data_IF_962028422629
#
_entry.id   IF_962028422629
#
_cell.length_a   1.000
_cell.length_b   1.000
_cell.length_c   1.000
_cell.angle_alpha   90.00
_cell.angle_beta   90.00
_cell.angle_gamma   90.00
#
_symmetry.space_group_name_H-M   'P 1'
#
loop_
_entity.id
_entity.type
_entity.pdbx_description
1 polymer ?
#
# COMPACT_ATOMS: atom_id res chain seq x y z
N UNK A 1 40.18 25.60 -6.54
CA UNK A 1 41.60 24.43 -5.87
C UNK A 1 42.03 24.85 -4.62
N UNK A 2 41.62 23.83 -3.64
CA UNK A 2 41.82 23.59 -2.46
C UNK A 2 43.41 22.43 -2.31
N UNK A 3 44.27 23.32 -1.33
CA UNK A 3 45.53 22.07 -1.43
C UNK A 3 45.22 20.77 -0.72
N UNK A 4 45.88 19.64 -1.20
CA UNK A 4 46.07 18.57 -0.18
C UNK A 4 47.12 19.08 1.04
N UNK A 5 46.30 17.26 1.99
CA UNK A 5 46.96 17.13 3.07
C UNK A 5 48.15 16.33 2.60
N UNK A 6 49.12 16.25 3.24
CA UNK A 6 50.50 15.70 3.22
C UNK A 6 50.50 14.15 4.06
N UNK A 7 51.18 12.93 3.51
CA UNK A 7 50.77 11.69 3.94
C UNK A 7 51.65 11.90 5.94
N UNK A 8 51.00 10.60 6.08
CA UNK A 8 51.95 10.16 7.25
C UNK A 8 53.24 9.27 7.54
N UNK A 9 54.12 9.71 8.39
CA UNK A 9 55.54 9.54 8.77
C UNK A 9 55.43 7.89 8.85
N UNK A 10 56.32 7.19 8.48
CA UNK A 10 56.42 5.85 8.86
C UNK A 10 57.47 5.70 10.16
N UNK A 11 57.27 5.16 11.09
CA UNK A 11 58.14 4.88 12.54
C UNK A 11 59.09 3.75 11.80
N UNK A 12 60.34 4.37 12.45
CA UNK A 12 61.58 3.59 12.40
C UNK A 12 61.82 2.64 13.35
N UNK A 13 62.08 1.54 12.37
CA UNK A 13 62.50 -0.07 13.00
C UNK A 13 63.76 0.03 14.06
N UNK A 14 63.56 -0.35 15.50
CA UNK A 14 65.03 -0.52 16.55
C UNK A 14 66.10 -1.51 15.60
N UNK A 15 67.49 -1.41 15.92
CA UNK A 15 67.97 -2.55 15.81
C UNK A 15 68.13 -4.11 16.25
N UNK A 16 68.65 -5.25 16.28
CA UNK A 16 68.68 -6.09 16.77
C UNK A 16 70.27 -6.12 17.85
N UNK A 17 69.66 -6.49 19.08
CA UNK A 17 70.72 -6.34 20.36
C UNK A 17 71.00 -8.21 20.52
N UNK A 18 72.29 -8.05 19.95
CA UNK A 18 73.10 -9.21 20.46
C UNK A 18 73.07 -9.98 21.66
N UNK A 19 73.00 -11.87 22.06
CA UNK A 19 72.64 -12.37 23.02
C UNK A 19 73.81 -12.07 24.24
N UNK A 20 73.52 -12.41 24.99
CA UNK A 20 74.67 -12.69 26.72
C UNK A 20 74.54 -14.11 26.40
N UNK A 21 76.07 -14.36 27.29
CA UNK A 21 76.01 -15.66 27.36
C UNK A 21 75.57 -16.26 28.77
N UNK A 22 74.57 -17.50 28.69
CA UNK A 22 74.21 -17.83 30.23
C UNK A 22 75.40 -18.90 30.39
N UNK A 23 75.30 -18.60 32.11
CA UNK A 23 76.42 -19.61 32.93
C UNK A 23 75.19 -21.18 33.19
N UNK A 24 76.46 -21.89 33.44
CA UNK A 24 76.26 -23.37 33.59
C UNK A 24 75.55 -23.58 34.37
N UNK A 25 74.54 -24.74 34.42
CA UNK A 25 73.33 -25.25 35.59
C UNK A 25 74.22 -26.07 36.47
N UNK A 26 73.85 -25.26 37.78
CA UNK A 26 73.43 -26.31 39.14
C UNK A 26 72.66 -27.62 39.16
N UNK A 27 73.46 -28.21 40.07
CA UNK A 27 72.44 -30.09 39.76
C UNK A 27 71.16 -29.66 40.83
N UNK A 28 70.62 -30.81 40.31
CA UNK A 28 69.10 -31.29 40.54
C UNK A 28 69.00 -31.84 42.09
N UNK A 29 67.72 -30.99 42.75
CA UNK A 29 67.56 -31.53 44.09
C UNK A 29 65.94 -31.95 43.92
N UNK A 30 65.88 -33.53 43.88
CA UNK A 30 64.20 -33.60 43.64
C UNK A 30 63.40 -32.97 44.55
N UNK A 31 62.81 -32.57 44.22
CA UNK A 31 61.22 -31.64 44.79
C UNK A 31 60.20 -33.31 44.57
N UNK A 32 59.03 -33.18 45.67
CA UNK A 32 58.22 -34.14 45.33
C UNK A 32 57.07 -33.89 44.23
N UNK A 33 56.66 -34.40 43.72
CA UNK A 33 55.79 -34.19 42.73
C UNK A 33 54.49 -34.84 42.91
N UNK A 34 53.91 -33.30 43.72
CA UNK A 34 52.33 -33.52 44.20
C UNK A 34 51.37 -33.57 43.02
N UNK A 35 51.41 -34.80 43.01
CA UNK A 35 50.17 -34.99 41.41
C UNK A 35 49.10 -34.78 41.69
N UNK A 36 48.73 -32.97 41.17
CA UNK A 36 47.49 -32.59 41.25
C UNK A 36 46.61 -32.91 40.47
N UNK A 37 45.86 -33.62 40.91
CA UNK A 37 44.69 -34.35 40.39
C UNK A 37 43.56 -33.69 40.10
N UNK A 38 43.44 -33.12 38.54
CA UNK A 38 42.55 -32.07 37.93
C UNK A 38 41.69 -33.31 38.02
N UNK A 39 40.56 -31.82 38.89
CA UNK A 39 39.40 -32.04 39.12
C UNK A 39 38.37 -32.89 38.19
N UNK A 40 38.05 -34.10 37.72
CA UNK A 40 37.12 -35.19 36.66
C UNK A 40 36.00 -34.01 36.12
N UNK A 41 35.73 -33.65 35.15
CA UNK A 41 34.91 -33.00 34.43
C UNK A 41 33.88 -33.43 34.72
N UNK A 42 32.46 -32.96 34.97
CA UNK A 42 31.67 -33.65 34.99
C UNK A 42 30.82 -34.58 33.92
N UNK A 43 30.80 -35.61 33.90
CA UNK A 43 30.72 -36.02 32.77
C UNK A 43 29.06 -36.09 32.75
N UNK A 44 28.36 -35.02 32.30
CA UNK A 44 26.95 -34.17 32.33
C UNK A 44 26.13 -34.72 31.36
N UNK A 45 26.49 -35.94 30.29
CA UNK A 45 25.50 -36.06 29.47
C UNK A 45 24.46 -37.14 29.19
N UNK A 46 24.15 -37.80 30.07
CA UNK A 46 23.20 -38.95 30.40
C UNK A 46 21.56 -38.94 31.26
N UNK A 47 21.70 -37.51 32.07
CA UNK A 47 20.48 -37.71 33.05
C UNK A 47 19.62 -36.69 33.50
N UNK A 48 19.69 -35.59 32.28
CA UNK A 48 18.82 -34.81 31.54
C UNK A 48 17.57 -34.85 31.15
N UNK A 49 17.53 -36.06 30.36
CA UNK A 49 16.37 -36.71 30.20
C UNK A 49 15.74 -37.50 31.08
N UNK A 50 16.09 -37.67 32.11
CA UNK A 50 15.59 -37.85 33.38
C UNK A 50 14.84 -37.33 34.52
N UNK A 51 15.65 -36.16 34.24
CA UNK A 51 14.45 -35.07 35.10
C UNK A 51 13.49 -34.61 34.40
N UNK A 52 12.22 -34.69 35.41
CA UNK A 52 11.04 -34.21 34.76
C UNK A 52 10.99 -33.06 34.52
N UNK A 53 12.03 -31.57 35.35
CA UNK A 53 11.76 -30.53 35.05
C UNK A 53 12.47 -30.35 33.71
N UNK A 54 13.89 -31.04 33.28
CA UNK A 54 14.43 -30.72 32.26
C UNK A 54 13.33 -31.11 31.16
N UNK A 55 12.46 -32.26 31.21
CA UNK A 55 11.68 -32.62 30.30
C UNK A 55 10.70 -31.25 29.74
N UNK A 56 10.09 -30.90 30.85
CA UNK A 56 9.07 -30.03 31.20
C UNK A 56 9.54 -28.35 30.13
N UNK A 57 10.85 -28.33 30.58
CA UNK A 57 11.61 -27.07 30.14
C UNK A 57 12.10 -27.22 28.49
N UNK A 58 12.45 -28.26 28.60
CA UNK A 58 12.40 -28.86 26.66
C UNK A 58 11.20 -28.35 25.88
N UNK A 59 10.10 -29.17 26.67
CA UNK A 59 9.09 -29.00 26.00
C UNK A 59 8.18 -27.64 25.50
N UNK A 60 8.40 -26.63 26.76
CA UNK A 60 8.31 -25.22 26.96
C UNK A 60 8.96 -24.57 25.98
N UNK A 61 9.92 -25.27 25.73
CA UNK A 61 11.43 -24.31 24.31
C UNK A 61 10.80 -25.02 23.18
N UNK A 62 10.28 -26.18 23.11
CA UNK A 62 10.05 -26.19 21.57
C UNK A 62 8.35 -25.62 20.94
N UNK A 63 7.83 -25.92 22.04
CA UNK A 63 6.17 -25.18 21.99
C UNK A 63 6.62 -23.78 21.81
N UNK A 64 7.21 -22.92 22.31
CA UNK A 64 7.89 -21.54 22.25
C UNK A 64 8.50 -21.15 21.46
N UNK A 65 9.54 -21.76 20.26
CA UNK A 65 9.92 -22.13 18.96
C UNK A 65 9.03 -22.24 18.00
N UNK A 66 8.04 -23.51 18.12
CA UNK A 66 6.71 -23.42 16.94
C UNK A 66 5.97 -22.46 17.44
N UNK A 67 5.93 -21.79 18.44
CA UNK A 67 4.75 -20.19 18.13
C UNK A 67 5.58 -19.06 17.23
N UNK A 68 6.53 -19.07 17.98
CA UNK A 68 7.57 -17.80 17.17
C UNK A 68 7.97 -18.30 15.67
N UNK A 69 7.89 -19.89 15.62
CA UNK A 69 7.67 -19.99 13.59
C UNK A 69 6.62 -19.80 13.24
N UNK A 70 5.37 -19.83 13.91
CA UNK A 70 4.18 -19.86 13.32
C UNK A 70 4.08 -18.51 12.92
N UNK A 71 4.46 -17.64 14.14
CA UNK A 71 3.90 -15.98 13.83
C UNK A 71 5.00 -15.39 13.14
N UNK A 72 5.83 -16.01 13.08
CA UNK A 72 7.24 -15.07 12.00
C UNK A 72 6.32 -15.95 10.69
N UNK A 73 6.27 -16.98 10.33
CA UNK A 73 5.53 -17.05 8.57
C UNK A 73 4.35 -16.87 8.92
N UNK A 74 3.21 -16.06 9.48
CA UNK A 74 1.96 -15.48 9.48
C UNK A 74 3.07 -13.94 9.14
N UNK A 75 4.04 -13.50 10.06
CA UNK A 75 4.09 -11.83 9.16
C UNK A 75 4.24 -11.80 8.17
N UNK A 76 5.32 -13.07 7.52
CA UNK A 76 5.95 -12.80 6.14
C UNK A 76 4.88 -13.15 5.27
N UNK A 77 4.18 -13.97 5.31
CA UNK A 77 3.32 -14.26 4.51
C UNK A 77 2.01 -13.48 4.33
N UNK A 78 1.83 -12.32 5.34
CA UNK A 78 1.11 -11.53 5.56
C UNK A 78 1.59 -10.13 4.69
N UNK A 79 2.82 -9.83 4.55
CA UNK A 79 3.96 -9.00 4.10
C UNK A 79 3.53 -9.25 2.63
N UNK A 80 3.49 -10.70 2.22
CA UNK A 80 3.52 -10.34 0.84
C UNK A 80 2.46 -10.73 0.32
N UNK A 81 1.44 -11.24 0.81
CA UNK A 81 -0.03 -10.89 0.47
C UNK A 81 -0.38 -8.96 0.15
N UNK A 82 0.01 -8.38 0.97
CA UNK A 82 -0.21 -6.93 1.16
C UNK A 82 0.49 -6.79 -0.30
N UNK A 83 1.79 -6.67 -0.22
CA UNK A 83 2.57 -6.54 -1.14
C UNK A 83 2.21 -6.87 -2.50
N UNK A 84 1.61 -7.99 -2.96
CA UNK A 84 0.80 -8.65 -4.31
C UNK A 84 -0.60 -7.14 -4.48
N UNK A 85 -1.48 -7.47 -3.34
CA UNK A 85 -2.37 -6.65 -3.18
C UNK A 85 -2.33 -4.84 -3.78
N UNK A 86 -1.56 -4.78 -3.48
CA UNK A 86 -0.89 -2.77 -3.46
C UNK A 86 -0.28 -2.87 -5.21
N UNK A 87 0.16 -3.82 -5.56
CA UNK A 87 1.33 -3.79 -6.75
C UNK A 87 0.46 -4.03 -7.72
N UNK A 88 -0.98 -4.92 -7.59
CA UNK A 88 -2.15 -4.78 -9.09
C UNK A 88 -2.73 -3.57 -8.79
N UNK A 89 -2.94 -2.94 -7.60
CA UNK A 89 -3.71 -1.84 -7.66
C UNK A 89 -2.96 -0.66 -7.98
N UNK A 90 -1.59 -0.43 -7.65
CA UNK A 90 -0.28 0.39 -8.03
C UNK A 90 -0.59 0.91 -9.79
N UNK A 91 -0.72 -1.02 -10.36
CA UNK A 91 -1.08 -1.15 -11.94
C UNK A 91 -2.17 -0.19 -12.51
N UNK A 92 -3.32 -0.91 -11.61
CA UNK A 92 -4.55 -0.72 -12.09
C UNK A 92 -4.95 1.05 -12.29
N UNK A 93 -4.51 1.46 -10.58
CA UNK A 93 -4.44 3.10 -10.75
C UNK A 93 -3.39 4.27 -11.57
N UNK A 94 -2.49 3.55 -11.37
CA UNK A 94 -1.25 4.12 -12.19
C UNK A 94 -0.73 5.44 -10.71
N UNK A 95 -0.47 4.76 -9.76
CA UNK A 95 0.00 5.52 -8.46
C UNK A 95 0.05 4.30 -7.49
N UNK A 96 1.38 5.04 -6.50
CA UNK A 96 1.45 3.94 -5.28
C UNK A 96 0.15 3.86 -4.20
N UNK A 97 0.40 2.46 -3.82
CA UNK A 97 -1.30 1.47 -3.13
C UNK A 97 -0.52 1.18 -1.89
N UNK A 98 -1.10 0.96 -0.78
CA UNK A 98 -0.93 -0.13 0.36
C UNK A 98 -2.37 -0.40 0.45
N UNK A 99 -2.24 -2.03 0.64
CA UNK A 99 -2.86 -2.81 0.82
C UNK A 99 -2.98 -3.65 2.60
N UNK A 100 -3.64 -3.90 3.34
CA UNK A 100 -3.57 -4.92 4.10
C UNK A 100 -4.57 -5.73 4.19
N UNK A 101 -4.42 -6.98 5.13
CA UNK A 101 -5.17 -7.88 5.08
C UNK A 101 -5.82 -7.69 6.77
N UNK A 102 -7.28 -8.66 6.73
CA UNK A 102 -7.94 -8.79 8.54
C UNK A 102 -6.90 -9.34 9.23
N UNK A 103 -6.50 -9.37 10.66
CA UNK A 103 -5.97 -10.01 11.28
C UNK A 103 -6.12 -11.03 12.49
N UNK A 104 -8.02 -11.42 11.76
CA UNK A 104 -8.59 -12.40 12.66
C UNK A 104 -9.76 -12.56 11.57
N UNK A 105 -9.89 -13.93 10.98
CA UNK A 105 -8.67 -14.89 11.39
C UNK A 105 -7.04 -14.53 11.03
N UNK A 106 -6.00 -15.84 11.67
CA UNK A 106 -4.79 -15.49 10.58
C UNK A 106 -4.71 -15.18 9.19
N UNK A 107 -3.73 -14.62 8.52
CA UNK A 107 -3.83 -14.75 7.49
C UNK A 107 -3.09 -16.04 6.44
N UNK A 108 -2.27 -16.59 7.04
CA UNK A 108 -2.29 -18.23 7.06
C UNK A 108 -3.14 -18.97 6.70
N UNK A 109 -4.36 -18.86 7.96
CA UNK A 109 -5.53 -19.71 7.55
C UNK A 109 -6.27 -19.17 6.26
N UNK A 110 -6.79 -17.78 6.83
CA UNK A 110 -7.31 -17.50 5.30
C UNK A 110 -7.00 -17.44 4.02
N UNK A 111 -5.81 -17.63 3.70
CA UNK A 111 -4.69 -18.34 2.93
C UNK A 111 -5.27 -20.00 2.49
N UNK A 112 -4.81 -20.42 3.15
CA UNK A 112 -5.19 -22.30 3.15
C UNK A 112 -6.71 -22.09 2.64
N UNK A 113 -7.50 -21.54 3.36
CA UNK A 113 -8.98 -21.50 3.26
C UNK A 113 -9.60 -20.89 2.11
N UNK A 114 -8.87 -20.13 1.51
CA UNK A 114 -8.77 -18.83 0.35
C UNK A 114 -10.46 -18.31 0.63
N UNK A 115 -10.47 -18.19 1.72
CA UNK A 115 -11.60 -16.89 2.44
C UNK A 115 -11.03 -15.92 3.09
N UNK A 116 -11.00 -14.53 2.67
CA UNK A 116 -10.19 -13.28 3.31
C UNK A 116 -11.55 -12.27 3.85
N UNK A 117 -11.77 -11.87 5.25
CA UNK A 117 -12.53 -11.66 5.92
C UNK A 117 -12.64 -10.21 5.45
N UNK A 118 -11.11 -9.27 5.41
CA UNK A 118 -11.66 -8.03 5.22
C UNK A 118 -9.95 -7.98 4.30
N UNK A 119 -10.08 -7.06 3.22
CA UNK A 119 -9.14 -6.52 2.91
C UNK A 119 -9.28 -4.76 3.03
N UNK A 120 -8.35 -4.13 3.30
CA UNK A 120 -8.42 -2.60 3.35
C UNK A 120 -7.28 -2.45 2.10
N UNK A 121 -7.52 -1.13 0.92
CA UNK A 121 -6.57 -0.54 -0.13
C UNK A 121 -6.88 0.96 0.34
N UNK A 122 -5.59 1.47 0.26
CA UNK A 122 -5.55 3.20 -0.08
C UNK A 122 -4.74 3.25 -1.17
N UNK A 123 -4.44 4.71 -1.82
CA UNK A 123 -3.97 4.92 -2.72
C UNK A 123 -3.62 6.32 -2.29
N UNK A 124 -1.70 6.58 -2.95
CA UNK A 124 -1.03 7.81 -2.24
C UNK A 124 -1.82 8.95 -2.60
N UNK A 125 -2.73 9.31 -3.54
CA UNK A 125 -3.43 10.19 -4.06
C UNK A 125 -2.66 11.20 -4.89
N UNK A 126 -1.84 10.65 -5.80
CA UNK A 126 -1.12 11.10 -7.11
C UNK A 126 -2.18 11.45 -7.78
N UNK A 127 -2.31 10.55 -8.38
CA UNK A 127 -3.76 10.12 -8.96
C UNK A 127 -4.79 8.69 -9.07
N UNK A 128 -5.35 8.78 -9.92
CA UNK A 128 -6.30 7.39 -10.09
C UNK A 128 -6.72 7.51 -11.76
N UNK A 129 -5.89 6.65 -12.15
CA UNK A 129 -5.74 6.60 -13.54
C UNK A 129 -5.29 8.22 -14.13
N UNK A 130 -6.31 9.05 -14.79
CA UNK A 130 -6.20 10.24 -15.69
C UNK A 130 -6.22 11.24 -14.57
N UNK A 131 -7.30 11.04 -13.56
CA UNK A 131 -7.51 11.54 -12.37
C UNK A 131 -6.84 12.23 -11.80
N UNK A 132 -6.15 13.49 -11.45
CA UNK A 132 -5.00 14.17 -10.77
C UNK A 132 -5.43 14.51 -9.42
N UNK A 133 -4.49 14.07 -8.64
CA UNK A 133 -4.36 14.41 -7.33
C UNK A 133 -5.77 14.03 -6.11
N UNK A 134 -6.48 12.73 -6.84
CA UNK A 134 -7.43 11.67 -6.59
C UNK A 134 -6.89 10.56 -5.16
N UNK A 135 -7.25 10.56 -4.38
CA UNK A 135 -7.33 9.08 -3.70
C UNK A 135 -8.63 8.44 -3.45
N UNK A 136 -8.43 6.91 -3.21
CA UNK A 136 -8.95 5.93 -3.01
C UNK A 136 -9.06 5.22 -1.87
N UNK A 137 -9.71 4.95 -1.42
CA UNK A 137 -9.85 4.47 -0.01
C UNK A 137 -10.81 3.07 -0.29
N UNK A 138 -10.64 1.59 -0.48
CA UNK A 138 -11.77 0.71 -0.43
C UNK A 138 -11.07 -0.21 0.72
N UNK A 139 -12.70 -0.64 1.05
CA UNK A 139 -12.40 -1.84 1.87
C UNK A 139 -13.61 -3.03 1.35
N UNK A 140 -12.85 -4.20 0.85
CA UNK A 140 -13.49 -5.13 0.90
C UNK A 140 -13.41 -6.45 1.83
N UNK A 141 -14.89 -6.81 1.77
CA UNK A 141 -15.42 -8.30 2.82
C UNK A 141 -15.45 -9.52 2.44
N UNK A 142 -15.33 -10.14 2.82
CA UNK A 142 -15.84 -11.60 2.35
C UNK A 142 -15.56 -11.79 0.98
N UNK A 143 -14.17 -12.36 0.97
CA UNK A 143 -13.92 -12.40 -0.57
C UNK A 143 -13.25 -13.99 -0.13
N UNK A 144 -14.17 -14.84 -0.98
CA UNK A 144 -13.97 -16.30 -1.47
C UNK A 144 -13.61 -16.46 -2.87
N UNK A 145 -12.53 -17.41 -2.74
CA UNK A 145 -11.43 -17.55 -4.12
C UNK A 145 -11.95 -18.43 -4.53
N UNK A 146 -12.98 -19.49 -4.30
CA UNK A 146 -13.34 -20.86 -4.67
C UNK A 146 -13.91 -20.58 -5.92
N UNK A 147 -13.74 -20.13 -7.20
CA UNK A 147 -14.56 -19.97 -8.08
C UNK A 147 -14.95 -21.44 -9.13
N UNK A 148 -15.90 -20.67 -9.70
CA UNK A 148 -16.78 -22.08 -10.72
C UNK A 148 -16.79 -21.19 -12.22
N UNK A 149 -16.53 -21.98 -12.97
CA UNK A 149 -16.60 -21.23 -14.44
C UNK A 149 -15.96 -20.08 -14.65
N UNK A 150 -16.54 -19.17 -15.35
CA UNK A 150 -16.09 -17.97 -15.03
C UNK A 150 -15.34 -16.93 -14.16
N UNK A 151 -15.65 -16.98 -13.24
CA UNK A 151 -15.62 -16.67 -11.74
C UNK A 151 -14.21 -17.74 -11.16
N UNK A 152 -13.53 -16.07 -10.87
CA UNK A 152 -12.34 -16.80 -9.90
C UNK A 152 -12.68 -16.76 -8.52
N UNK A 153 -14.06 -16.18 -8.14
CA UNK A 153 -14.73 -16.05 -6.80
C UNK A 153 -15.93 -15.36 -6.54
N UNK A 154 -15.80 -15.06 -5.51
CA UNK A 154 -16.98 -14.00 -5.00
C UNK A 154 -16.37 -12.96 -4.03
N UNK A 155 -16.62 -11.96 -4.09
CA UNK A 155 -16.74 -10.67 -2.89
C UNK A 155 -18.24 -10.29 -2.34
N UNK A 156 -18.43 -10.51 -1.10
CA UNK A 156 -19.72 -10.45 -0.07
C UNK A 156 -19.68 -8.90 -0.39
N UNK A 157 -18.70 -7.64 -0.05
CA UNK A 157 -18.94 -6.66 -0.04
C UNK A 157 -18.14 -5.67 -0.42
N UNK A 158 -18.05 -4.93 -1.25
CA UNK A 158 -16.67 -3.81 -1.82
C UNK A 158 -17.36 -2.13 -1.12
N UNK A 159 -16.56 -1.35 -0.51
CA UNK A 159 -16.81 0.03 -0.46
C UNK A 159 -15.64 0.11 -1.45
N UNK A 160 -15.78 2.04 -1.69
CA UNK A 160 -14.97 2.54 -2.10
C UNK A 160 -15.59 4.42 -1.76
N UNK A 161 -14.13 4.66 -1.34
CA UNK A 161 -14.16 6.13 -1.07
C UNK A 161 -13.63 6.79 -2.25
N UNK A 162 -13.89 8.08 -3.03
CA UNK A 162 -13.35 9.21 -3.62
C UNK A 162 -12.84 9.83 -3.55
N UNK A 163 -11.95 10.76 -2.84
CA UNK A 163 -11.33 12.52 -2.83
C UNK A 163 -10.91 12.89 -3.57
N UNK A 164 -11.82 13.83 -3.60
CA UNK A 164 -10.82 14.51 -5.47
C UNK A 164 -10.90 15.78 -4.91
N UNK A 165 -9.74 16.30 -4.66
CA UNK A 165 -9.51 17.90 -4.58
C UNK A 165 -10.15 19.25 -5.81
N UNK A 166 -10.25 20.03 -5.35
CA UNK A 166 -10.75 20.86 -6.27
C UNK A 166 -9.77 21.06 -7.42
N UNK A 167 -8.34 21.25 -6.55
CA UNK A 167 -7.24 21.50 -7.73
C UNK A 167 -6.97 20.13 -8.67
N UNK A 168 -6.93 18.67 -8.36
CA UNK A 168 -6.81 17.79 -8.71
C UNK A 168 -7.85 17.50 -9.83
N UNK A 169 -9.28 17.85 -9.61
CA UNK A 169 -9.99 18.12 -10.95
C UNK A 169 -9.89 19.27 -11.43
N UNK A 170 -9.24 19.88 -11.46
CA UNK A 170 -9.02 21.38 -12.57
C UNK A 170 -8.09 21.15 -13.58
N UNK A 171 -7.03 20.65 -12.87
CA UNK A 171 -5.81 19.62 -13.79
C UNK A 171 -6.08 18.79 -14.39
N UNK A 172 -7.37 18.00 -13.97
CA UNK A 172 -7.37 16.78 -14.46
C UNK A 172 -8.36 17.28 -15.75
N UNK A 173 -9.19 18.46 -15.75
CA UNK A 173 -10.21 19.14 -16.63
C UNK A 173 -9.48 19.44 -17.86
N UNK A 174 -8.36 19.78 -17.70
CA UNK A 174 -6.81 21.08 -18.16
C UNK A 174 -6.14 19.91 -19.07
N UNK A 175 -6.05 18.80 -18.68
CA UNK A 175 -5.33 17.70 -19.58
C UNK A 175 -6.31 16.98 -20.22
N UNK A 176 -7.52 16.56 -19.39
CA UNK A 176 -8.41 15.36 -20.56
C UNK A 176 -9.15 16.56 -21.65
N UNK A 177 -9.06 18.00 -21.70
CA UNK A 177 -10.15 18.38 -22.81
C UNK A 177 -9.22 19.85 -23.06
N UNK A 178 -8.19 19.18 -24.10
CA UNK A 178 -7.26 19.98 -24.76
C UNK A 178 -7.79 21.46 -25.59
N UNK A 179 -8.70 21.45 -25.47
CA UNK A 179 -9.12 22.99 -26.39
C UNK A 179 -10.30 23.53 -25.23
N UNK A 180 -10.85 22.85 -23.99
CA UNK A 180 -11.67 24.03 -22.77
C UNK A 180 -10.63 23.58 -21.73
N UNK A 181 -9.31 22.80 -21.56
CA UNK A 181 -8.34 22.42 -20.25
C UNK A 181 -7.44 23.97 -20.51
N UNK A 182 -7.20 23.83 -21.98
CA UNK A 182 -6.35 25.57 -21.84
C UNK A 182 -7.30 26.84 -21.29
N UNK A 183 -8.42 27.13 -21.44
CA UNK A 183 -9.54 28.02 -20.94
C UNK A 183 -9.72 28.10 -19.73
N UNK A 184 -9.65 26.89 -19.09
CA UNK A 184 -10.18 26.70 -17.37
C UNK A 184 -9.00 27.41 -16.46
N UNK A 185 -9.13 28.55 -15.78
CA UNK A 185 -8.40 29.07 -15.25
C UNK A 185 -8.72 29.24 -13.98
N UNK A 186 -9.76 28.48 -13.10
CA UNK A 186 -9.55 28.38 -11.64
C UNK A 186 -11.35 27.09 -11.75
N UNK A 187 -11.32 26.76 -10.73
CA UNK A 187 -12.48 25.77 -9.65
C UNK A 187 -12.22 26.02 -8.52
N UNK A 188 -13.60 26.33 -8.29
CA UNK A 188 -14.19 26.26 -6.89
C UNK A 188 -15.21 25.60 -6.27
N UNK A 189 -15.31 25.04 -5.36
CA UNK A 189 -16.39 24.09 -4.95
C UNK A 189 -17.63 25.17 -3.74
N UNK A 190 -18.69 24.72 -3.98
CA UNK A 190 -19.52 25.26 -3.13
C UNK A 190 -20.25 24.17 -2.34
N UNK A 191 -19.99 24.15 -0.93
CA UNK A 191 -20.34 22.70 -0.43
C UNK A 191 -21.74 23.20 0.10
N UNK A 192 -22.58 24.21 0.04
CA UNK A 192 -23.93 24.57 0.57
C UNK A 192 -25.08 24.39 -0.60
N UNK A 193 -24.10 24.73 -1.56
CA UNK A 193 -25.29 24.75 -2.76
C UNK A 193 -24.97 22.62 -3.98
N UNK A 194 -24.25 22.31 -3.14
CA UNK A 194 -23.85 20.83 -3.88
C UNK A 194 -22.96 21.22 -5.32
N UNK A 195 -22.01 22.20 -5.72
CA UNK A 195 -21.98 22.91 -6.66
C UNK A 195 -20.00 22.55 -6.63
N UNK A 196 -19.55 22.34 -8.02
CA UNK A 196 -18.86 23.28 -8.74
C UNK A 196 -18.89 24.19 -9.99
N UNK A 197 -18.15 25.30 -9.54
CA UNK A 197 -17.87 25.96 -10.33
C UNK A 197 -16.50 25.88 -11.06
N UNK A 198 -16.57 25.86 -12.37
CA UNK A 198 -15.41 26.36 -12.97
C UNK A 198 -15.51 27.39 -14.01
N UNK A 199 -14.33 28.31 -13.88
CA UNK A 199 -14.36 29.48 -14.58
C UNK A 199 -13.10 29.32 -15.71
N UNK A 200 -12.83 29.86 -16.97
CA UNK A 200 -12.69 29.80 -18.56
C UNK A 200 -12.16 31.26 -18.64
N UNK A 201 -11.24 31.45 -19.87
CA UNK A 201 -11.35 32.71 -20.76
C UNK A 201 -11.29 33.36 -20.01
N UNK A 202 -10.10 33.30 -19.19
CA UNK A 202 -9.68 34.96 -18.16
C UNK A 202 -10.68 35.40 -17.33
N UNK A 203 -12.10 34.11 -16.61
CA UNK A 203 -12.87 35.22 -16.07
C UNK A 203 -14.37 35.36 -16.85
N UNK A 204 -14.31 35.17 -18.22
CA UNK A 204 -15.00 35.54 -19.09
C UNK A 204 -16.37 34.44 -19.14
N UNK A 205 -15.75 33.29 -18.56
CA UNK A 205 -16.95 32.47 -18.69
C UNK A 205 -17.01 31.67 -17.53
N UNK A 206 -18.02 31.60 -17.04
CA UNK A 206 -18.47 30.37 -15.97
C UNK A 206 -19.90 29.42 -15.87
N UNK A 207 -19.11 27.94 -15.65
CA UNK A 207 -19.76 26.91 -15.90
C UNK A 207 -20.18 26.05 -14.45
N UNK A 208 -21.22 26.43 -14.20
CA UNK A 208 -21.76 25.69 -12.48
C UNK A 208 -22.17 24.52 -12.89
N UNK A 209 -21.97 23.39 -12.33
CA UNK A 209 -22.36 22.20 -12.35
C UNK A 209 -22.63 21.37 -11.06
N UNK A 210 -24.29 20.38 -10.61
CA UNK A 210 -24.16 19.79 -9.82
C UNK A 210 -23.74 18.63 -9.84
N UNK A 211 -22.94 18.00 -9.45
CA UNK A 211 -23.12 16.39 -9.18
C UNK A 211 -24.14 15.56 -8.81
N UNK A 212 -24.51 14.67 -9.57
CA UNK A 212 -25.90 13.83 -8.43
C UNK A 212 -25.51 12.36 -9.11
N UNK A 213 -26.17 11.17 -8.03
CA UNK A 213 -26.49 9.92 -8.04
C UNK A 213 -27.75 9.81 -8.64
N UNK A 214 -27.27 9.34 -9.91
CA UNK A 214 -29.14 9.01 -10.68
C UNK A 214 -28.56 7.54 -11.00
N UNK A 215 -29.40 6.75 -10.97
CA UNK A 215 -29.77 5.59 -10.74
C UNK A 215 -28.12 4.51 -10.69
N UNK A 216 -27.41 4.88 -9.58
CA UNK A 216 -26.37 4.57 -9.29
C UNK A 216 -24.93 4.62 -9.77
N UNK A 217 -25.44 5.75 -10.70
CA UNK A 217 -24.80 6.26 -11.75
C UNK A 217 -24.15 7.32 -11.02
N UNK A 218 -23.01 8.24 -11.53
CA UNK A 218 -22.63 9.60 -11.58
C UNK A 218 -23.32 10.50 -12.83
N UNK A 219 -24.42 11.56 -12.37
CA UNK A 219 -24.81 12.75 -13.29
C UNK A 219 -24.13 13.75 -12.79
N UNK A 220 -23.80 14.78 -13.80
CA UNK A 220 -23.06 16.15 -13.76
C UNK A 220 -24.87 17.21 -14.30
N UNK A 221 -25.18 17.99 -13.77
CA UNK A 221 -26.33 19.23 -14.13
C UNK A 221 -25.74 19.91 -14.21
N UNK A 222 -25.49 20.71 -15.66
CA UNK A 222 -25.72 22.43 -15.66
C UNK A 222 -26.25 23.03 -14.55
N UNK A 223 -26.34 23.99 -14.33
CA UNK A 223 -27.40 24.24 -13.03
C UNK A 223 -27.39 25.65 -13.99
N UNK A 224 -25.84 26.71 -14.35
CA UNK A 224 -25.38 28.12 -15.08
C UNK A 224 -24.38 27.80 -15.40
N UNK A 225 -24.67 28.85 -16.80
CA UNK A 225 -23.58 28.86 -17.77
C UNK A 225 -23.52 30.77 -18.19
N UNK A 226 -22.58 31.47 -17.77
CA UNK A 226 -22.25 32.23 -17.98
C UNK A 226 -21.29 32.85 -18.70
N UNK A 227 -20.88 34.21 -19.59
CA UNK A 227 -19.85 34.49 -19.91
C UNK A 227 -20.01 34.51 -21.77
N UNK A 228 -18.89 34.56 -22.04
CA UNK A 228 -18.85 35.15 -23.66
C UNK A 228 -19.51 36.01 -24.68
N UNK A 229 -20.32 36.37 -24.09
CA UNK A 229 -21.42 37.36 -25.16
C UNK A 229 -21.92 36.80 -25.77
N UNK A 230 -21.30 36.93 -27.01
CA UNK A 230 -22.10 36.31 -28.51
C UNK A 230 -21.67 35.35 -29.03
N UNK A 231 -21.20 34.24 -28.14
CA UNK A 231 -20.19 32.90 -27.97
C UNK A 231 -20.74 32.11 -26.73
N UNK A 232 -21.93 32.60 -25.91
CA UNK A 232 -22.78 31.40 -25.13
C UNK A 232 -23.58 30.53 -26.45
N UNK A 233 -22.51 29.08 -25.73
CA UNK A 233 -23.19 27.93 -25.66
C UNK A 233 -24.60 27.65 -25.16
N UNK A 234 -26.05 27.15 -26.02
CA UNK A 234 -27.13 26.59 -25.25
C UNK A 234 -26.90 25.56 -24.03
N UNK A 235 -27.09 25.57 -23.11
CA UNK A 235 -27.19 25.07 -21.93
C UNK A 235 -27.38 23.51 -22.44
N UNK A 236 -28.15 23.16 -23.85
CA UNK A 236 -28.52 22.61 -24.18
C UNK A 236 -27.16 21.13 -24.70
N UNK A 237 -26.41 22.04 -25.50
CA UNK A 237 -25.37 21.99 -26.28
C UNK A 237 -24.03 21.10 -25.18
N UNK A 238 -24.16 21.50 -23.68
CA UNK A 238 -23.12 21.08 -23.12
C UNK A 238 -23.39 20.16 -22.41
N UNK A 239 -24.76 19.99 -21.84
CA UNK A 239 -25.54 18.83 -20.95
C UNK A 239 -25.16 17.25 -21.87
N UNK A 240 -25.38 17.25 -23.09
CA UNK A 240 -24.79 16.02 -24.08
C UNK A 240 -24.02 15.87 -23.53
N UNK A 241 -22.68 16.38 -23.66
CA UNK A 241 -21.04 16.21 -23.69
C UNK A 241 -20.89 15.74 -21.98
N UNK A 242 -21.28 16.82 -20.59
CA UNK A 242 -21.31 16.23 -19.57
C UNK A 242 -21.80 14.89 -19.20
N UNK A 243 -22.93 14.18 -19.88
CA UNK A 243 -23.79 13.18 -19.75
C UNK A 243 -23.39 12.16 -20.26
N UNK A 244 -22.31 12.20 -21.32
CA UNK A 244 -21.14 11.37 -21.89
C UNK A 244 -20.11 11.14 -21.08
N UNK A 245 -19.93 12.32 -20.97
CA UNK A 245 -18.31 12.31 -20.09
C UNK A 245 -19.04 11.04 -18.54
N UNK A 246 -20.08 11.94 -17.79
CA UNK A 246 -20.40 10.88 -16.67
C UNK A 246 -20.76 9.16 -16.93
N UNK A 247 -21.46 9.33 -18.01
CA UNK A 247 -21.14 7.57 -18.54
C UNK A 247 -19.86 7.16 -18.94
N UNK A 248 -19.28 7.58 -19.24
CA UNK A 248 -17.72 7.29 -19.55
C UNK A 248 -17.10 6.43 -18.10
N UNK A 249 -17.16 7.37 -17.32
CA UNK A 249 -17.20 7.45 -15.81
C UNK A 249 -17.52 6.16 -14.99
N UNK A 250 -18.79 6.24 -15.63
CA UNK A 250 -19.66 4.84 -14.81
C UNK A 250 -19.66 3.66 -15.41
N UNK A 251 -19.57 3.83 -17.11
CA UNK A 251 -19.62 2.42 -17.76
C UNK A 251 -18.79 1.44 -17.52
N UNK A 252 -17.84 1.67 -16.46
CA UNK A 252 -16.35 0.88 -16.60
C UNK A 252 -16.36 0.81 -15.22
N UNK A 253 -17.30 0.38 -13.85
CA UNK A 253 -17.12 0.28 -12.73
C UNK A 253 -17.41 -1.06 -12.72
N UNK A 254 -15.91 -1.81 -12.33
CA UNK A 254 -15.57 -3.24 -11.79
C UNK A 254 -16.63 -3.87 -11.41
N UNK A 255 -16.76 -4.97 -11.11
CA UNK A 255 -17.52 -5.75 -9.88
C UNK A 255 -19.15 -5.09 -9.56
N UNK A 256 -19.47 -4.49 -10.70
CA UNK A 256 -20.89 -3.66 -10.42
C UNK A 256 -21.38 -3.06 -9.06
N UNK A 257 -19.74 -2.20 -9.27
CA UNK A 257 -19.84 -1.23 -8.28
C UNK A 257 -21.22 0.18 -8.80
N UNK A 258 -21.65 0.40 -7.07
CA UNK A 258 -22.89 1.86 -7.79
C UNK A 258 -22.26 2.97 -7.18
N UNK A 259 -22.97 4.08 -7.47
CA UNK A 259 -22.63 5.38 -6.48
C UNK A 259 -23.72 5.46 -5.27
N UNK A 260 -23.61 5.30 -4.53
CA UNK A 260 -24.07 5.57 -3.42
C UNK A 260 -24.46 6.95 -3.13
N UNK A 261 -23.75 7.71 -2.91
CA UNK A 261 -23.53 9.02 -2.86
C UNK A 261 -22.41 10.12 -3.80
N UNK A 262 -22.63 11.49 -3.83
CA UNK A 262 -21.68 12.10 -4.18
C UNK A 262 -21.80 13.64 -3.20
N UNK A 263 -20.50 14.02 -2.52
CA UNK A 263 -20.71 15.44 -1.68
C UNK A 263 -20.04 16.07 -2.61
N UNK A 264 -19.87 17.50 -2.26
CA UNK A 264 -19.04 18.81 -2.75
C UNK A 264 -18.96 19.53 -1.57
N UNK A 265 -17.36 19.33 -0.67
CA UNK A 265 -17.46 19.68 0.49
C UNK A 265 -16.13 21.20 -0.20
N UNK A 266 -16.04 21.53 0.62
CA UNK A 266 -15.39 23.02 0.75
C UNK A 266 -13.96 22.88 0.21
N UNK A 267 -13.15 21.84 0.05
CA UNK A 267 -11.68 21.95 -0.97
C UNK A 267 -12.13 21.04 -1.67
N UNK A 268 -13.19 19.73 -2.33
CA UNK A 268 -13.22 19.20 -3.54
C UNK A 268 -14.81 18.54 -3.23
N UNK A 269 -14.58 17.38 -4.24
CA UNK A 269 -15.67 16.65 -4.30
C UNK A 269 -15.33 15.29 -3.47
N UNK A 270 -16.25 14.21 -2.48
CA UNK A 270 -16.20 13.08 -2.15
C UNK A 270 -17.06 12.24 -2.46
N UNK A 271 -16.82 11.00 -3.30
CA UNK A 271 -17.96 10.15 -3.87
C UNK A 271 -17.76 8.69 -2.95
N UNK A 272 -18.87 8.32 -2.68
CA UNK A 272 -18.70 6.82 -2.49
C UNK A 272 -19.79 5.40 -3.22
N UNK A 273 -18.92 4.80 -3.48
CA UNK A 273 -19.46 3.75 -3.90
C UNK A 273 -19.44 2.23 -3.34
N UNK A 274 -20.51 1.10 -3.36
CA UNK A 274 -20.89 0.22 -3.14
C UNK A 274 -21.03 -0.98 -4.23
N UNK A 275 -20.67 -2.19 -3.65
CA UNK A 275 -21.26 -3.20 -4.60
C UNK A 275 -21.37 -4.35 -3.39
N UNK A 276 -22.27 -5.63 -3.45
CA UNK A 276 -22.45 -6.36 -2.47
C UNK A 276 -22.81 -8.16 -3.54
N UNK A 277 -22.29 -9.00 -3.06
CA UNK A 277 -22.55 -10.10 -3.53
C UNK A 277 -22.26 -10.32 -4.79
N UNK A 278 -20.73 -9.75 -5.72
CA UNK A 278 -20.26 -9.52 -6.57
C UNK A 278 -19.22 -10.87 -6.93
N UNK A 279 -19.42 -10.87 -8.12
CA UNK A 279 -18.40 -12.00 -8.93
C UNK A 279 -17.27 -11.62 -9.55
N UNK A 280 -15.93 -12.51 -9.17
CA UNK A 280 -14.86 -11.79 -9.45
C UNK A 280 -14.53 -12.74 -11.31
N UNK A 281 -14.66 -11.87 -11.65
CA UNK A 281 -14.63 -12.40 -13.23
C UNK A 281 -13.32 -12.96 -13.43
N UNK A 282 -13.05 -13.69 -14.58
CA UNK A 282 -11.78 -14.45 -14.83
C UNK A 282 -11.55 -13.30 -15.90
N UNK A 283 -10.03 -12.93 -15.78
CA UNK A 283 -10.06 -11.68 -16.49
C UNK A 283 -7.98 -11.30 -16.85
N UNK A 284 -7.85 -11.62 -18.09
CA UNK A 284 -6.72 -11.73 -18.58
C UNK A 284 -5.60 -10.22 -18.34
N UNK A 285 -6.26 -9.41 -17.78
CA UNK A 285 -5.50 -8.51 -17.01
C UNK A 285 -4.38 -8.22 -16.97
N UNK A 286 -2.96 -7.84 -16.87
CA UNK A 286 -1.61 -7.99 -16.37
C UNK A 286 -1.67 -7.51 -15.31
N UNK A 287 -2.58 -6.60 -14.40
CA UNK A 287 -2.42 -6.06 -13.23
C UNK A 287 -2.68 -6.90 -12.49
N UNK A 288 -3.32 -8.18 -12.85
CA UNK A 288 -3.71 -9.48 -12.07
C UNK A 288 -3.38 -10.73 -11.88
N UNK A 289 -1.81 -10.99 -13.09
CA UNK A 289 -1.63 -11.96 -13.97
C UNK A 289 -0.27 -12.56 -12.36
N UNK A 290 -0.66 -11.63 -11.68
CA UNK A 290 0.05 -12.26 -10.14
C UNK A 290 -0.35 -12.20 -8.56
N UNK A 291 -1.76 -12.43 -8.79
CA UNK A 291 -2.56 -12.34 -7.53
C UNK A 291 -2.79 -13.96 -7.26
#
# INVERSE_FOLDING_TARGET
MPPQAPPPSQAAVPPPTNPVPQPPPAPAGEAPTTVIEAPAAPSRSASVLRDPLALVLILVTVIALALAGVIGAELIARRIGDSKVAKATECVVNDKASASFGVTPPFLWQHITGNYTNISIHTAGNQVKDAKQMTADLSISDVDLHGTGDSRGTIGSLQATLTWPSAGIKETVQNMVPILGNLVSDLKTNAQDGTVELRGAFGLATVVVKPEVVNGGLSLQVQKLTGLGALTLPRESLQPELDRFASELTKRYPLGLRADSIEVTETGVVARFSTRNASIPRTDDPCFAHL
#
